data_IF_757114930365
#
_entry.id   IF_757114930365
#
_cell.length_a   1.000
_cell.length_b   1.000
_cell.length_c   1.000
_cell.angle_alpha   90.00
_cell.angle_beta   90.00
_cell.angle_gamma   90.00
#
_symmetry.space_group_name_H-M   'P 1'
#
loop_
_entity.id
_entity.type
_entity.pdbx_description
1 polymer ?
#
# COMPACT_ATOMS: atom_id res chain seq x y z
N UNK A 1 -28.08 -12.41 7.10
CA UNK A 1 -27.28 -10.94 6.67
C UNK A 1 -26.07 -11.13 6.26
N UNK A 2 -25.93 -11.10 4.62
CA UNK A 2 -24.39 -10.78 4.32
C UNK A 2 -24.25 -9.19 3.97
N UNK A 3 -23.15 -9.27 5.22
CA UNK A 3 -22.45 -7.96 4.92
C UNK A 3 -21.63 -8.02 3.61
N UNK A 4 -21.72 -7.45 2.49
CA UNK A 4 -20.66 -6.96 1.82
C UNK A 4 -20.28 -5.97 1.95
N UNK A 5 -18.92 -6.26 2.51
CA UNK A 5 -18.13 -5.10 2.72
C UNK A 5 -17.23 -4.70 1.65
N UNK A 6 -17.95 -3.92 1.04
CA UNK A 6 -17.33 -3.20 -0.54
C UNK A 6 -16.52 -2.92 0.07
N UNK A 7 -15.38 -2.16 -1.16
CA UNK A 7 -14.18 -1.54 -0.79
C UNK A 7 -14.20 -0.40 -0.52
N UNK A 8 -14.93 0.10 0.56
CA UNK A 8 -15.55 1.25 1.41
C UNK A 8 -14.30 2.01 1.70
N UNK A 9 -13.75 3.03 1.13
CA UNK A 9 -13.21 4.20 1.72
C UNK A 9 -11.30 4.25 1.55
N UNK A 10 -10.77 4.04 0.49
CA UNK A 10 -9.59 4.23 -0.16
C UNK A 10 -9.53 6.08 0.30
N UNK A 11 -10.37 6.68 -0.63
CA UNK A 11 -10.34 7.87 -0.80
C UNK A 11 -10.82 8.96 0.92
N UNK A 12 -11.49 7.86 1.95
CA UNK A 12 -11.67 8.65 3.65
C UNK A 12 -11.19 7.98 4.45
N UNK A 13 -10.20 6.61 4.01
CA UNK A 13 -8.77 6.45 5.11
C UNK A 13 -7.87 7.35 4.96
N UNK A 14 -7.40 8.47 4.53
CA UNK A 14 -6.39 8.79 4.28
C UNK A 14 -6.23 11.06 3.71
N UNK A 15 -6.07 11.21 4.19
CA UNK A 15 -6.05 12.78 3.68
C UNK A 15 -5.07 13.61 3.87
N UNK A 16 -4.49 14.33 2.35
CA UNK A 16 -3.20 15.01 2.41
C UNK A 16 -3.89 16.67 2.50
N UNK A 17 -2.86 17.50 3.37
CA UNK A 17 -3.52 18.38 3.33
C UNK A 17 -2.10 19.42 3.56
N UNK A 18 -2.17 20.16 2.66
CA UNK A 18 -1.00 21.75 2.24
C UNK A 18 -1.56 22.99 3.33
N UNK A 19 -0.23 23.27 4.17
CA UNK A 19 -0.47 23.87 5.06
C UNK A 19 -0.30 25.44 4.38
N UNK A 20 -0.82 26.13 5.13
CA UNK A 20 -1.01 27.65 4.61
C UNK A 20 0.75 28.53 4.20
N UNK A 21 1.45 27.85 4.69
CA UNK A 21 2.73 28.49 4.17
C UNK A 21 3.58 27.66 2.21
N UNK A 22 2.66 26.76 2.81
CA UNK A 22 2.61 26.19 0.89
C UNK A 22 3.95 25.19 0.97
N UNK A 23 4.63 25.24 1.81
CA UNK A 23 5.84 23.72 2.27
C UNK A 23 5.58 22.78 3.07
N UNK A 24 4.61 22.95 4.40
CA UNK A 24 4.11 22.05 4.66
C UNK A 24 3.32 20.77 4.31
N UNK A 25 3.44 19.58 3.93
CA UNK A 25 2.19 18.70 3.61
C UNK A 25 1.78 18.10 4.99
N UNK A 26 1.08 17.58 5.53
CA UNK A 26 0.22 17.26 6.97
C UNK A 26 -0.47 15.88 6.27
N UNK A 27 0.24 14.62 6.14
CA UNK A 27 -1.06 13.22 6.25
C UNK A 27 -1.76 12.68 7.06
N UNK A 28 -2.82 12.76 7.40
CA UNK A 28 -3.58 12.01 8.50
C UNK A 28 -4.08 10.43 7.47
N UNK A 29 -4.61 9.85 8.67
CA UNK A 29 -5.25 8.96 8.00
C UNK A 29 -6.04 8.41 9.59
N UNK A 30 -7.56 7.48 9.16
CA UNK A 30 -8.47 7.13 9.81
C UNK A 30 -8.45 5.41 9.87
N UNK A 31 -8.58 4.97 11.11
CA UNK A 31 -8.69 3.40 11.23
C UNK A 31 -9.66 2.97 11.75
N UNK A 32 -10.76 2.60 11.42
CA UNK A 32 -11.96 2.21 11.51
C UNK A 32 -11.99 0.81 12.14
N UNK A 33 -11.12 -0.18 12.15
CA UNK A 33 -10.56 -1.47 12.62
C UNK A 33 -10.33 -1.27 13.96
N UNK A 34 -10.32 -2.71 14.53
CA UNK A 34 -10.45 -2.65 16.01
C UNK A 34 -8.67 -3.33 16.55
N UNK A 35 -8.06 -3.62 15.01
CA UNK A 35 -6.66 -3.88 14.87
C UNK A 35 -5.85 -2.47 14.33
N UNK A 36 -4.71 -2.50 14.63
CA UNK A 36 -3.42 -1.37 14.25
C UNK A 36 -3.59 -1.89 12.89
N UNK A 37 -3.67 -1.07 11.86
CA UNK A 37 -3.69 -0.99 10.49
C UNK A 37 -2.56 -0.28 9.85
N UNK A 38 -1.53 -1.39 9.20
CA UNK A 38 -0.30 -0.52 8.30
C UNK A 38 -0.88 0.51 7.17
N UNK A 39 -0.85 1.86 7.35
CA UNK A 39 -1.11 2.50 5.94
C UNK A 39 0.32 2.87 5.09
N UNK A 40 0.22 2.78 4.39
CA UNK A 40 1.13 3.68 2.84
C UNK A 40 0.01 4.25 2.31
N UNK A 41 0.17 6.20 2.22
CA UNK A 41 -0.17 6.94 2.01
C UNK A 41 0.42 8.04 0.81
N UNK A 42 0.36 8.07 -0.72
CA UNK A 42 1.04 9.08 -1.65
C UNK A 42 0.49 10.04 -1.86
N UNK A 43 1.21 11.09 -1.73
CA UNK A 43 0.21 12.51 -1.71
C UNK A 43 1.03 13.20 -3.07
N UNK A 44 0.54 13.34 -4.26
CA UNK A 44 1.47 14.08 -5.66
C UNK A 44 0.95 15.58 -5.21
N UNK A 45 2.11 16.16 -5.04
CA UNK A 45 1.97 17.69 -4.48
C UNK A 45 2.29 18.48 -6.03
N UNK A 46 1.14 19.46 -6.58
CA UNK A 46 1.77 20.13 -7.48
C UNK A 46 2.89 21.11 -7.16
N UNK A 47 3.66 21.30 -7.98
CA UNK A 47 4.85 22.57 -8.00
C UNK A 47 5.50 22.76 -9.33
N UNK A 48 5.66 24.10 -9.25
CA UNK A 48 5.74 24.80 -10.76
C UNK A 48 6.64 23.87 -11.70
N UNK A 49 6.33 23.45 -12.53
CA UNK A 49 7.10 22.84 -13.51
C UNK A 49 6.99 20.62 -13.40
N UNK A 50 6.17 20.88 -12.46
CA UNK A 50 6.04 19.28 -12.14
C UNK A 50 5.22 18.78 -11.00
N UNK A 51 6.06 17.93 -10.79
CA UNK A 51 4.74 17.45 -9.08
C UNK A 51 5.83 16.71 -8.60
N UNK A 52 5.33 16.63 -7.06
CA UNK A 52 6.63 15.70 -5.86
C UNK A 52 5.25 15.25 -5.44
N UNK A 53 5.93 13.68 -4.93
CA UNK A 53 5.31 12.71 -4.11
C UNK A 53 5.36 12.99 -2.92
N UNK A 54 4.85 12.86 -2.00
CA UNK A 54 4.76 12.76 -0.22
C UNK A 54 4.50 11.39 0.11
N UNK A 55 5.42 10.38 0.21
CA UNK A 55 4.98 9.09 1.17
C UNK A 55 5.13 8.86 2.44
N UNK A 56 4.42 8.05 2.96
CA UNK A 56 4.18 8.07 4.21
C UNK A 56 3.74 7.07 5.11
N UNK A 57 4.60 5.92 5.18
CA UNK A 57 4.10 4.87 5.68
C UNK A 57 4.21 4.99 6.99
N UNK A 58 2.85 4.59 7.73
CA UNK A 58 2.71 3.97 9.22
C UNK A 58 1.91 3.20 10.03
N UNK A 59 1.69 2.67 11.22
CA UNK A 59 0.95 2.07 11.80
C UNK A 59 0.02 3.07 11.97
N UNK A 60 -1.16 2.93 12.11
CA UNK A 60 -2.10 3.67 12.43
C UNK A 60 -3.08 3.36 13.53
N UNK A 61 -3.04 3.72 14.62
CA UNK A 61 -3.37 2.83 16.22
C UNK A 61 -4.81 2.59 15.63
N UNK A 62 -5.33 1.57 16.54
CA UNK A 62 -6.97 1.20 16.98
C UNK A 62 -8.14 2.19 16.67
N UNK A 63 -8.81 2.40 15.98
CA UNK A 63 -9.78 3.09 16.51
C UNK A 63 -9.59 4.56 16.29
N UNK A 64 -8.26 5.38 15.78
CA UNK A 64 -7.76 6.59 15.36
C UNK A 64 -8.53 7.17 14.38
N UNK A 65 -8.54 8.32 14.27
CA UNK A 65 -9.35 9.28 13.74
C UNK A 65 -8.18 10.61 13.46
N UNK A 66 -8.06 11.01 12.59
CA UNK A 66 -7.47 11.66 11.69
C UNK A 66 -5.78 11.80 11.93
N UNK A 67 -5.44 10.41 12.82
CA UNK A 67 -3.97 9.83 12.24
C UNK A 67 -3.14 11.02 11.85
N UNK A 68 -2.16 11.85 12.69
CA UNK A 68 -1.06 12.21 11.45
C UNK A 68 -0.02 11.40 11.50
N UNK A 69 0.13 10.51 10.39
CA UNK A 69 1.14 9.68 9.61
C UNK A 69 2.61 10.20 9.55
N UNK A 70 2.54 11.41 9.46
CA UNK A 70 3.44 12.16 9.18
C UNK A 70 3.12 14.01 8.63
N UNK A 71 4.33 14.64 9.03
CA UNK A 71 4.60 15.54 8.46
C UNK A 71 6.06 16.17 7.90
N UNK A 72 5.67 17.06 6.44
CA UNK A 72 6.89 17.05 5.34
C UNK A 72 6.88 18.33 5.20
N UNK A 73 7.86 18.85 5.28
CA UNK A 73 8.21 20.37 5.04
C UNK A 73 9.50 20.44 3.89
N UNK A 74 8.57 20.97 2.68
CA UNK A 74 9.50 21.12 1.25
C UNK A 74 11.51 21.78 2.17
N UNK A 75 11.97 21.21 1.48
CA UNK A 75 13.19 21.20 1.74
C UNK A 75 13.43 22.70 0.29
N UNK A 76 14.35 23.86 0.87
CA UNK A 76 14.68 24.56 0.22
C UNK A 76 13.34 25.89 -0.31
N UNK A 77 13.54 26.17 -1.33
CA UNK A 77 12.75 27.32 -2.32
C UNK A 77 11.41 26.07 -2.93
N UNK A 78 11.34 25.04 -2.98
CA UNK A 78 10.54 24.29 -3.30
C UNK A 78 8.83 24.32 -2.67
N UNK A 79 8.23 25.54 -3.45
CA UNK A 79 6.50 25.62 -2.43
C UNK A 79 5.85 24.82 -3.41
N UNK A 80 4.73 23.92 -2.79
CA UNK A 80 3.66 23.43 -3.29
C UNK A 80 2.67 24.07 -3.77
N UNK A 81 2.13 24.10 -4.95
CA UNK A 81 0.83 24.67 -5.59
C UNK A 81 -0.78 24.34 -5.01
N UNK A 82 -1.00 22.71 -4.74
CA UNK A 82 -1.72 22.41 -4.06
C UNK A 82 -1.48 20.77 -4.61
N UNK A 83 -2.67 20.27 -3.82
CA UNK A 83 -2.22 18.47 -3.61
C UNK A 83 -3.27 18.84 -5.00
N UNK A 84 -2.18 17.74 -5.64
CA UNK A 84 -2.84 16.90 -7.09
C UNK A 84 -3.81 15.72 -7.29
N UNK A 85 -3.22 14.32 -5.96
CA UNK A 85 -4.05 13.46 -5.61
C UNK A 85 -3.14 13.08 -4.47
N UNK A 86 -4.03 11.49 -3.85
CA UNK A 86 -4.08 10.93 -2.93
C UNK A 86 -3.94 9.34 -3.21
N UNK A 87 -3.13 9.02 -3.05
CA UNK A 87 -3.31 7.31 -3.29
C UNK A 87 -2.96 6.52 -2.44
N UNK A 88 -4.12 5.87 -1.23
CA UNK A 88 -3.75 5.19 0.24
C UNK A 88 -3.93 3.77 0.08
N UNK A 89 -2.71 3.00 0.26
CA UNK A 89 -2.75 1.52 0.58
C UNK A 89 -2.95 1.19 1.92
N UNK A 90 -3.99 0.67 2.42
CA UNK A 90 -4.71 0.90 3.89
C UNK A 90 -4.78 -0.61 4.29
N UNK A 91 -4.08 -2.04 3.16
CA UNK A 91 -4.67 -3.19 3.81
C UNK A 91 -5.58 -3.56 5.29
N UNK A 92 -6.77 -4.11 5.01
CA UNK A 92 -7.51 -4.69 5.70
C UNK A 92 -6.44 -5.64 7.02
N UNK A 93 -6.46 -5.05 8.51
CA UNK A 93 -6.14 -6.34 9.27
C UNK A 93 -6.75 -7.02 9.50
N UNK A 94 -8.09 -7.48 9.80
CA UNK A 94 -8.92 -8.51 9.30
C UNK A 94 -9.38 -9.51 8.38
N UNK A 95 -8.62 -8.77 7.11
CA UNK A 95 -9.25 -9.98 5.84
C UNK A 95 -7.82 -11.11 6.10
N UNK A 96 -8.05 -12.28 5.53
CA UNK A 96 -7.48 -13.56 5.69
C UNK A 96 -6.57 -12.83 4.54
N UNK A 97 -5.13 -13.65 4.57
CA UNK A 97 -4.36 -13.27 3.79
C UNK A 97 -4.80 -13.25 2.40
N UNK A 98 -5.04 -12.54 1.57
CA UNK A 98 -5.25 -12.66 0.49
C UNK A 98 -4.53 -13.53 -0.33
N UNK A 99 -5.26 -14.79 -0.49
CA UNK A 99 -4.88 -15.60 -1.90
C UNK A 99 -5.02 -14.69 -2.96
N UNK A 100 -3.75 -14.51 -3.33
CA UNK A 100 -3.50 -14.10 -5.19
C UNK A 100 -4.25 -13.79 -5.79
N UNK A 101 -5.50 -13.04 -5.81
CA UNK A 101 -6.34 -12.75 -7.21
C UNK A 101 -5.71 -12.51 -8.32
N UNK A 102 -5.07 -14.02 -8.58
CA UNK A 102 -4.76 -14.24 -10.30
C UNK A 102 -6.00 -13.50 -10.98
N UNK A 103 -5.98 -12.76 -11.93
CA UNK A 103 -7.07 -12.18 -12.52
C UNK A 103 -8.45 -13.91 -12.96
N UNK A 104 -9.36 -13.95 -12.47
CA UNK A 104 -10.66 -13.90 -13.31
C UNK A 104 -10.91 -13.61 -14.60
N UNK A 105 -10.21 -14.48 -15.81
CA UNK A 105 -10.64 -14.43 -16.90
C UNK A 105 -11.33 -15.45 -17.05
N UNK A 106 -12.44 -15.68 -16.98
CA UNK A 106 -13.63 -15.89 -16.88
C UNK A 106 -13.47 -16.33 -18.99
N UNK A 107 -13.61 -18.11 -18.81
CA UNK A 107 -13.35 -18.79 -20.40
C UNK A 107 -13.04 -20.19 -20.32
N UNK A 108 -14.48 -20.80 -19.73
CA UNK A 108 -14.30 -22.16 -19.98
C UNK A 108 -13.75 -23.18 -20.35
N UNK A 109 -13.77 -24.37 -19.87
CA UNK A 109 -13.52 -25.57 -20.37
C UNK A 109 -12.57 -26.41 -19.78
N UNK A 110 -12.45 -28.01 -19.10
CA UNK A 110 -11.60 -28.97 -19.03
C UNK A 110 -10.42 -28.77 -17.96
N UNK A 111 -10.39 -29.92 -17.08
CA UNK A 111 -9.71 -30.30 -16.64
C UNK A 111 -8.00 -30.80 -16.42
N UNK A 112 -7.80 -31.08 -14.99
CA UNK A 112 -6.18 -31.57 -15.06
C UNK A 112 -5.33 -30.51 -14.61
N UNK A 113 -4.94 -29.71 -13.67
CA UNK A 113 -3.22 -29.13 -13.46
C UNK A 113 -2.96 -28.87 -11.94
N UNK A 114 -3.13 -29.55 -10.97
CA UNK A 114 -3.00 -29.35 -9.70
C UNK A 114 -1.51 -29.94 -8.98
N UNK A 115 -0.66 -30.79 -10.65
CA UNK A 115 0.77 -31.40 -9.96
C UNK A 115 1.38 -30.59 -10.50
N UNK A 116 1.49 -29.62 -11.32
CA UNK A 116 2.95 -28.88 -11.71
C UNK A 116 3.18 -27.44 -11.20
N UNK A 117 1.86 -27.16 -10.26
CA UNK A 117 2.27 -25.94 -9.50
C UNK A 117 3.25 -26.44 -8.35
N UNK A 118 3.20 -27.35 -7.85
CA UNK A 118 4.21 -27.79 -6.78
C UNK A 118 5.75 -28.14 -7.09
N UNK A 119 5.73 -28.82 -8.13
CA UNK A 119 6.79 -29.00 -9.11
C UNK A 119 7.26 -27.70 -9.10
N UNK A 120 6.77 -26.36 -9.51
CA UNK A 120 7.75 -25.65 -9.94
C UNK A 120 8.23 -24.91 -8.26
N UNK A 121 7.33 -24.81 -7.61
CA UNK A 121 7.84 -24.56 -6.50
C UNK A 121 8.60 -24.98 -5.61
N UNK A 122 9.20 -26.36 -5.62
CA UNK A 122 10.33 -27.05 -4.99
C UNK A 122 11.91 -26.52 -6.05
N UNK A 123 11.50 -26.22 -7.51
CA UNK A 123 12.33 -26.47 -8.50
C UNK A 123 13.10 -24.47 -7.88
N UNK A 124 12.33 -23.71 -7.47
CA UNK A 124 13.10 -22.99 -7.13
C UNK A 124 13.19 -22.54 -5.90
N UNK A 125 13.14 -23.57 -4.66
CA UNK A 125 13.94 -23.58 -3.31
C UNK A 125 15.03 -24.64 -3.63
N UNK A 126 14.92 -25.45 -4.42
CA UNK A 126 16.39 -25.85 -4.74
C UNK A 126 17.48 -24.98 -5.42
N UNK A 127 17.37 -24.36 -6.39
CA UNK A 127 17.70 -23.23 -6.90
C UNK A 127 18.62 -22.14 -6.15
N UNK A 128 17.38 -22.29 -5.02
CA UNK A 128 18.13 -20.86 -3.92
C UNK A 128 18.81 -21.62 -3.43
N UNK A 129 18.88 -22.52 -2.79
CA UNK A 129 19.87 -23.19 -1.51
C UNK A 129 20.82 -23.48 -2.49
N UNK A 130 21.27 -23.97 -3.55
CA UNK A 130 22.28 -24.13 -4.36
C UNK A 130 23.06 -22.92 -4.37
N UNK A 131 22.31 -22.08 -4.70
CA UNK A 131 23.15 -20.39 -4.81
C UNK A 131 24.09 -19.80 -3.70
N UNK A 132 23.14 -20.03 -2.34
CA UNK A 132 23.74 -19.93 -0.82
C UNK A 132 24.52 -20.79 -0.74
N UNK A 133 24.80 -22.12 -1.55
CA UNK A 133 25.77 -22.60 -0.80
C UNK A 133 27.01 -22.55 -2.22
N UNK A 134 26.66 -21.87 -3.03
CA UNK A 134 28.15 -21.85 -3.75
C UNK A 134 28.61 -20.09 -3.41
N UNK A 135 28.50 -19.46 -2.80
CA UNK A 135 28.32 -17.85 -2.11
C UNK A 135 28.62 -18.34 -0.79
N UNK A 136 29.09 -19.58 -0.15
CA UNK A 136 29.44 -19.49 1.10
C UNK A 136 31.13 -20.35 1.14
N UNK A 137 31.13 -20.91 -0.37
CA UNK A 137 32.44 -21.47 -0.56
C UNK A 137 33.37 -20.65 -1.05
N UNK A 138 32.78 -19.45 -1.34
CA UNK A 138 34.19 -18.34 -1.85
C UNK A 138 34.66 -17.78 -0.09
#
# INVERSE_FOLDING_TARGET
MMLIAGPAFAADVATCSLGADKKTVTVTASNPYSKVMACEVNCDMAIPGGFATVVCVKPVPVGAKDFVMCTDVAKGDKTYTRVKGTEANCPDPAAPPAASKAESKDKDDDDDDDAKADERMQAIIKQGQEFIERQKQK
#
